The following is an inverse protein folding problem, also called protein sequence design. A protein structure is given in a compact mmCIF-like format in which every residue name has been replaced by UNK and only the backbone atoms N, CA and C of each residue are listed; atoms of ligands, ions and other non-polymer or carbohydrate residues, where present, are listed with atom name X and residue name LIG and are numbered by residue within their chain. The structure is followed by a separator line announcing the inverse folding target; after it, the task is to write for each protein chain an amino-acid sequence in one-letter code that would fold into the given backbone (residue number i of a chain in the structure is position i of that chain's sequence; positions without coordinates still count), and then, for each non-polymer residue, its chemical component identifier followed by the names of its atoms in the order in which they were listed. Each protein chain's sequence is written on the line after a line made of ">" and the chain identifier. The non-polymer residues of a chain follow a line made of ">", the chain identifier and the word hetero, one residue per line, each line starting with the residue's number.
data_IF_558110998882
#
_entry.id   IF_558110998882
#
_cell.length_a   1.000
_cell.length_b   1.000
_cell.length_c   1.000
_cell.angle_alpha   90.00
_cell.angle_beta   90.00
_cell.angle_gamma   90.00
#
_symmetry.space_group_name_H-M   'P 1'
#
loop_
_entity.id
_entity.type
_entity.pdbx_description
1 polymer ?
2 polymer ?
3 polymer ?
4 water ?
#
# COMPACT_ATOMS: atom_id res chain seq x y z
N UNK A 1 23.07 -2.54 -10.45
CA UNK A 1 22.41 -1.85 -11.55
C UNK A 1 22.22 -0.36 -11.25
N UNK A 2 21.33 0.28 -12.00
CA UNK A 2 21.06 1.71 -11.86
C UNK A 2 19.96 1.90 -10.82
N UNK A 3 20.28 2.62 -9.75
CA UNK A 3 19.30 2.78 -8.68
C UNK A 3 19.55 4.07 -7.91
N UNK A 4 18.52 4.45 -7.14
CA UNK A 4 18.61 5.53 -6.16
C UNK A 4 18.26 4.95 -4.79
N UNK A 5 19.11 5.20 -3.81
CA UNK A 5 18.98 4.58 -2.49
C UNK A 5 18.74 5.67 -1.46
N UNK A 6 17.62 5.59 -0.74
CA UNK A 6 17.18 6.65 0.16
C UNK A 6 17.43 6.29 1.61
N UNK A 7 17.46 7.32 2.46
CA UNK A 7 17.63 7.17 3.88
C UNK A 7 16.33 6.68 4.54
N UNK A 8 16.40 6.41 5.83
CA UNK A 8 15.31 5.78 6.55
C UNK A 8 14.29 6.77 7.07
N UNK A 9 13.25 6.21 7.69
CA UNK A 9 12.08 7.00 8.05
C UNK A 9 12.41 8.12 9.01
N UNK A 10 11.63 9.19 8.93
CA UNK A 10 11.75 10.36 9.78
C UNK A 10 10.50 10.46 10.65
N UNK A 11 10.68 10.61 11.96
CA UNK A 11 9.57 10.85 12.87
C UNK A 11 9.80 12.22 13.50
N UNK A 12 8.87 13.14 13.27
CA UNK A 12 9.08 14.55 13.57
C UNK A 12 7.81 15.15 14.17
N UNK A 13 8.00 16.14 15.05
CA UNK A 13 6.88 16.89 15.57
C UNK A 13 6.44 17.95 14.56
N UNK A 14 5.19 18.39 14.63
CA UNK A 14 4.78 19.55 13.83
C UNK A 14 5.67 20.75 14.14
N UNK A 15 6.03 21.48 13.09
CA UNK A 15 6.93 22.60 13.21
C UNK A 15 8.39 22.25 13.05
N UNK A 16 8.76 20.97 13.11
CA UNK A 16 10.13 20.53 12.95
C UNK A 16 10.47 20.46 11.46
N UNK A 17 11.63 19.88 11.14
CA UNK A 17 12.09 19.73 9.77
C UNK A 17 12.44 18.27 9.51
N UNK A 18 12.16 17.80 8.29
CA UNK A 18 12.48 16.44 7.87
C UNK A 18 13.58 16.50 6.83
N UNK A 19 14.54 15.59 6.93
CA UNK A 19 15.65 15.50 5.99
C UNK A 19 15.70 14.10 5.40
N UNK A 20 15.83 14.03 4.09
CA UNK A 20 15.93 12.77 3.38
C UNK A 20 17.14 12.86 2.47
N UNK A 21 17.94 11.80 2.44
CA UNK A 21 19.07 11.73 1.53
C UNK A 21 18.81 10.67 0.47
N UNK A 22 19.52 10.79 -0.63
CA UNK A 22 19.22 10.01 -1.83
C UNK A 22 20.54 9.81 -2.57
N UNK A 23 21.02 8.56 -2.63
CA UNK A 23 22.32 8.25 -3.21
C UNK A 23 22.18 7.61 -4.57
N UNK A 24 22.86 8.17 -5.57
CA UNK A 24 22.86 7.61 -6.91
C UNK A 24 23.89 6.49 -7.00
N UNK A 25 23.49 5.36 -7.58
CA UNK A 25 24.34 4.19 -7.71
C UNK A 25 24.19 3.61 -9.10
N UNK A 26 25.30 3.48 -9.83
CA UNK A 26 25.24 2.95 -11.17
C UNK A 26 25.05 3.99 -12.26
N UNK A 27 24.97 5.27 -11.91
CA UNK A 27 24.98 6.34 -12.88
C UNK A 27 25.55 7.57 -12.19
N UNK A 28 25.89 8.58 -12.99
CA UNK A 28 26.49 9.80 -12.46
C UNK A 28 25.37 10.77 -12.12
N UNK A 29 25.32 11.17 -10.84
CA UNK A 29 24.21 11.99 -10.34
C UNK A 29 24.07 13.28 -11.12
N UNK A 30 25.19 13.90 -11.49
CA UNK A 30 25.16 15.20 -12.14
C UNK A 30 24.73 15.12 -13.59
N UNK A 31 24.47 13.93 -14.11
CA UNK A 31 24.06 13.75 -15.49
C UNK A 31 22.55 13.91 -15.71
N UNK A 32 21.74 13.96 -14.64
CA UNK A 32 20.29 13.93 -14.78
C UNK A 32 19.67 14.82 -13.72
N UNK A 33 18.54 15.45 -14.07
CA UNK A 33 17.73 16.15 -13.08
C UNK A 33 17.24 15.15 -12.03
N UNK A 34 17.18 15.59 -10.78
CA UNK A 34 16.78 14.78 -9.64
C UNK A 34 15.54 15.44 -9.04
N UNK A 35 14.43 14.73 -9.04
CA UNK A 35 13.14 15.25 -8.58
C UNK A 35 12.78 14.66 -7.23
N UNK A 36 11.92 15.37 -6.52
CA UNK A 36 11.31 14.84 -5.32
C UNK A 36 9.80 14.83 -5.51
N UNK A 37 9.19 13.69 -5.20
CA UNK A 37 7.76 13.46 -5.38
C UNK A 37 7.26 12.78 -4.11
N UNK A 38 6.14 13.25 -3.57
CA UNK A 38 5.64 12.61 -2.36
C UNK A 38 4.26 12.04 -2.59
N UNK A 39 3.87 11.11 -1.72
CA UNK A 39 2.57 10.46 -1.83
C UNK A 39 1.99 10.30 -0.44
N UNK A 40 0.99 11.11 -0.12
CA UNK A 40 0.36 11.01 1.19
C UNK A 40 -0.59 9.83 1.18
N UNK A 41 -0.93 9.31 2.37
CA UNK A 41 -1.77 8.11 2.40
C UNK A 41 -3.08 8.29 1.63
N UNK A 42 -3.41 7.27 0.84
CA UNK A 42 -4.64 7.25 0.06
C UNK A 42 -4.72 8.25 -1.07
N UNK A 43 -3.61 8.84 -1.47
CA UNK A 43 -3.66 9.93 -2.44
C UNK A 43 -2.71 9.66 -3.59
N UNK A 44 -2.88 10.47 -4.62
CA UNK A 44 -1.98 10.44 -5.75
C UNK A 44 -0.67 11.13 -5.45
N UNK A 45 0.23 11.01 -6.41
CA UNK A 45 1.57 11.58 -6.29
C UNK A 45 1.58 13.08 -6.51
N UNK A 46 2.48 13.75 -5.80
CA UNK A 46 2.61 15.20 -5.81
C UNK A 46 4.07 15.57 -6.07
N UNK A 47 4.33 16.22 -7.21
CA UNK A 47 5.68 16.69 -7.54
C UNK A 47 6.06 17.88 -6.67
N UNK A 48 7.24 17.80 -6.04
CA UNK A 48 7.69 18.87 -5.15
C UNK A 48 8.66 19.83 -5.81
N UNK A 49 9.46 19.37 -6.76
CA UNK A 49 10.47 20.22 -7.36
C UNK A 49 11.62 19.38 -7.88
N UNK A 50 12.54 20.04 -8.60
CA UNK A 50 13.74 19.33 -9.01
C UNK A 50 15.02 20.06 -8.61
N UNK A 51 16.11 19.29 -8.62
CA UNK A 51 17.47 19.77 -8.44
C UNK A 51 18.25 19.47 -9.70
N UNK A 52 18.99 20.45 -10.20
CA UNK A 52 20.03 20.23 -11.20
C UNK A 52 21.29 19.87 -10.43
N UNK A 53 21.68 18.59 -10.36
CA UNK A 53 22.79 18.22 -9.47
C UNK A 53 24.13 18.69 -9.98
N UNK A 54 24.23 19.01 -11.26
CA UNK A 54 25.45 19.60 -11.81
C UNK A 54 25.65 21.02 -11.29
N UNK A 55 24.66 21.88 -11.50
CA UNK A 55 24.77 23.31 -11.18
C UNK A 55 24.31 23.65 -9.76
N UNK A 56 23.48 22.82 -9.15
CA UNK A 56 22.86 23.16 -7.89
C UNK A 56 21.57 23.96 -8.02
N UNK A 57 21.20 24.35 -9.26
CA UNK A 57 19.97 25.06 -9.47
C UNK A 57 18.77 24.18 -9.15
N UNK A 58 17.65 24.84 -8.88
CA UNK A 58 16.43 24.11 -8.48
C UNK A 58 15.21 24.76 -9.11
N UNK A 59 14.11 24.03 -9.08
CA UNK A 59 12.81 24.56 -9.46
C UNK A 59 11.80 23.93 -8.51
N UNK A 60 11.29 24.71 -7.57
CA UNK A 60 10.36 24.20 -6.56
C UNK A 60 8.92 24.48 -7.00
N UNK A 61 8.03 23.53 -6.72
CA UNK A 61 6.61 23.80 -6.86
C UNK A 61 6.20 24.93 -5.92
N UNK A 62 5.28 25.79 -6.37
CA UNK A 62 4.93 26.98 -5.57
C UNK A 62 4.39 26.60 -4.21
N UNK A 63 3.74 25.44 -4.11
CA UNK A 63 3.20 24.97 -2.83
C UNK A 63 4.27 24.86 -1.76
N UNK A 64 5.53 24.60 -2.14
CA UNK A 64 6.59 24.33 -1.18
C UNK A 64 7.63 25.44 -1.13
N UNK A 65 7.43 26.53 -1.87
CA UNK A 65 8.39 27.62 -1.84
C UNK A 65 8.45 28.21 -0.44
N UNK A 66 9.67 28.42 0.05
CA UNK A 66 9.90 28.88 1.39
C UNK A 66 10.01 27.76 2.40
N UNK A 67 9.68 26.52 2.02
CA UNK A 67 9.68 25.39 2.94
C UNK A 67 10.65 24.29 2.57
N UNK A 68 11.10 24.21 1.33
CA UNK A 68 11.85 23.05 0.86
C UNK A 68 13.23 23.50 0.38
N UNK A 69 14.24 22.68 0.65
CA UNK A 69 15.58 22.90 0.15
C UNK A 69 16.08 21.61 -0.48
N UNK A 70 16.58 21.71 -1.69
CA UNK A 70 17.15 20.57 -2.41
C UNK A 70 18.61 20.88 -2.71
N UNK A 71 19.50 20.02 -2.21
CA UNK A 71 20.94 20.23 -2.29
C UNK A 71 21.60 18.92 -2.66
N UNK A 72 22.92 18.94 -2.85
CA UNK A 72 23.61 17.69 -3.09
C UNK A 72 25.06 17.82 -2.67
N UNK A 73 25.67 16.65 -2.48
CA UNK A 73 27.12 16.51 -2.34
C UNK A 73 27.57 15.63 -3.50
N UNK A 74 28.10 16.24 -4.57
CA UNK A 74 28.47 15.46 -5.74
C UNK A 74 29.62 14.51 -5.46
N UNK A 75 30.44 14.78 -4.42
CA UNK A 75 31.58 13.92 -4.12
C UNK A 75 31.14 12.56 -3.61
N UNK A 76 29.96 12.46 -2.99
CA UNK A 76 29.44 11.18 -2.54
C UNK A 76 28.14 10.82 -3.27
N UNK A 77 27.89 11.45 -4.42
CA UNK A 77 26.78 11.13 -5.32
C UNK A 77 25.43 11.19 -4.62
N UNK A 78 25.29 12.07 -3.63
CA UNK A 78 24.13 12.10 -2.75
C UNK A 78 23.38 13.42 -2.86
N UNK A 79 22.05 13.34 -3.00
CA UNK A 79 21.18 14.50 -2.99
C UNK A 79 20.40 14.53 -1.68
N UNK A 80 19.94 15.73 -1.31
CA UNK A 80 19.25 15.92 -0.05
C UNK A 80 18.01 16.76 -0.27
N UNK A 81 16.95 16.43 0.46
CA UNK A 81 15.75 17.26 0.50
C UNK A 81 15.46 17.54 1.96
N UNK A 82 15.24 18.80 2.29
CA UNK A 82 14.80 19.18 3.63
C UNK A 82 13.48 19.93 3.51
N UNK A 83 12.50 19.55 4.34
CA UNK A 83 11.20 20.20 4.37
C UNK A 83 10.99 20.74 5.77
N UNK A 84 10.78 22.05 5.87
CA UNK A 84 10.69 22.76 7.14
C UNK A 84 9.23 23.01 7.53
N UNK A 85 9.04 23.47 8.76
CA UNK A 85 7.72 23.88 9.27
C UNK A 85 6.68 22.79 9.00
N UNK A 86 7.01 21.57 9.39
CA UNK A 86 6.18 20.42 9.07
C UNK A 86 4.78 20.57 9.66
N UNK A 87 3.79 20.13 8.89
CA UNK A 87 2.41 20.03 9.35
C UNK A 87 1.95 18.59 9.15
N UNK A 88 0.83 18.25 9.78
CA UNK A 88 0.34 16.87 9.70
C UNK A 88 0.12 16.44 8.26
N UNK A 89 -0.30 17.35 7.38
CA UNK A 89 -0.49 17.02 5.97
C UNK A 89 0.80 16.67 5.25
N UNK A 90 1.97 16.89 5.87
CA UNK A 90 3.22 16.47 5.25
C UNK A 90 3.53 15.00 5.48
N UNK A 91 2.75 14.31 6.29
CA UNK A 91 2.96 12.88 6.46
C UNK A 91 2.76 12.17 5.13
N UNK A 92 3.80 11.49 4.63
CA UNK A 92 3.76 10.94 3.28
C UNK A 92 4.99 10.07 3.05
N UNK A 93 4.97 9.32 1.95
CA UNK A 93 6.19 8.69 1.45
C UNK A 93 6.84 9.68 0.49
N UNK A 94 8.15 9.90 0.63
CA UNK A 94 8.89 10.84 -0.21
C UNK A 94 9.84 10.05 -1.08
N UNK A 95 9.72 10.24 -2.39
CA UNK A 95 10.59 9.58 -3.35
C UNK A 95 11.55 10.60 -3.96
N UNK A 96 12.81 10.22 -4.11
CA UNK A 96 13.64 10.88 -5.11
C UNK A 96 13.58 10.07 -6.40
N UNK A 97 13.69 10.78 -7.51
CA UNK A 97 13.42 10.16 -8.81
C UNK A 97 14.13 10.97 -9.88
N UNK A 98 14.78 10.26 -10.78
CA UNK A 98 15.49 10.86 -11.89
C UNK A 98 14.55 11.02 -13.07
N UNK A 99 14.74 12.10 -13.83
CA UNK A 99 14.09 12.23 -15.13
C UNK A 99 15.14 12.24 -16.24
N UNK A 100 14.70 11.92 -17.44
CA UNK A 100 15.56 12.04 -18.64
C UNK A 100 14.87 13.01 -19.57
N UNK A 101 15.43 14.22 -19.67
CA UNK A 101 14.83 15.30 -20.45
C UNK A 101 15.05 15.11 -21.95
N UNK A 102 16.01 14.27 -22.33
CA UNK A 102 16.32 14.06 -23.73
C UNK A 102 15.59 12.84 -24.28
N UNK A 103 16.13 11.66 -23.99
CA UNK A 103 15.56 10.42 -24.56
C UNK A 103 14.10 10.22 -24.15
N UNK A 104 13.75 10.54 -22.91
CA UNK A 104 12.44 10.17 -22.38
C UNK A 104 11.49 11.36 -22.27
N UNK A 105 11.86 12.52 -22.81
CA UNK A 105 10.97 13.67 -22.87
C UNK A 105 10.39 14.01 -21.51
N UNK A 106 11.24 13.97 -20.48
CA UNK A 106 10.85 14.37 -19.14
C UNK A 106 10.28 13.28 -18.26
N UNK A 107 10.17 12.04 -18.75
CA UNK A 107 9.60 10.98 -17.93
C UNK A 107 10.58 10.57 -16.82
N UNK A 108 10.04 9.87 -15.83
CA UNK A 108 10.75 9.53 -14.59
C UNK A 108 11.12 8.05 -14.64
N UNK A 109 12.38 7.72 -14.95
CA UNK A 109 12.69 6.30 -15.18
C UNK A 109 13.26 5.56 -13.96
N UNK A 110 14.04 6.21 -13.09
CA UNK A 110 14.64 5.56 -11.94
C UNK A 110 14.11 6.22 -10.68
N UNK A 111 13.47 5.43 -9.81
CA UNK A 111 12.85 5.89 -8.57
C UNK A 111 13.57 5.30 -7.37
N UNK A 112 13.78 6.11 -6.34
CA UNK A 112 14.22 5.57 -5.06
C UNK A 112 13.13 4.69 -4.46
N UNK A 113 13.49 4.01 -3.37
CA UNK A 113 12.52 3.14 -2.72
C UNK A 113 11.50 3.91 -1.90
N UNK A 114 11.73 5.20 -1.66
CA UNK A 114 10.85 5.98 -0.82
C UNK A 114 11.31 6.03 0.64
N UNK A 115 10.99 7.16 1.29
CA UNK A 115 11.27 7.38 2.70
C UNK A 115 9.99 7.85 3.36
N UNK A 116 9.59 7.19 4.46
CA UNK A 116 8.41 7.63 5.18
C UNK A 116 8.76 8.81 6.06
N UNK A 117 7.93 9.84 6.03
CA UNK A 117 8.02 10.94 6.98
C UNK A 117 6.70 10.98 7.74
N UNK A 118 6.78 10.77 9.06
CA UNK A 118 5.64 10.80 9.95
C UNK A 118 5.71 12.08 10.77
N UNK A 119 4.68 12.92 10.65
CA UNK A 119 4.56 14.12 11.48
C UNK A 119 3.62 13.77 12.63
N UNK A 120 4.17 13.69 13.84
CA UNK A 120 3.50 13.03 14.96
C UNK A 120 3.34 14.02 16.11
N UNK A 121 2.09 14.17 16.60
CA UNK A 121 1.93 14.86 17.87
C UNK A 121 1.43 13.84 18.90
N UNK A 122 0.13 13.60 18.93
CA UNK A 122 -0.40 12.56 19.81
C UNK A 122 0.03 11.17 19.31
N UNK A 123 0.31 10.28 20.24
CA UNK A 123 0.75 8.93 19.87
C UNK A 123 0.32 7.94 20.95
N UNK A 124 0.01 6.72 20.51
CA UNK A 124 -0.34 5.63 21.40
C UNK A 124 0.22 4.36 20.78
N UNK A 125 1.11 3.66 21.47
CA UNK A 125 1.66 2.42 20.93
C UNK A 125 0.61 1.33 20.88
N UNK A 126 0.79 0.36 19.99
CA UNK A 126 -0.23 -0.68 19.81
C UNK A 126 -0.23 -1.71 20.94
N UNK A 127 -1.39 -2.30 21.17
CA UNK A 127 -1.48 -3.56 21.91
C UNK A 127 -1.46 -4.68 20.89
N UNK A 128 -0.69 -5.73 21.16
CA UNK A 128 -0.53 -6.82 20.20
C UNK A 128 -1.01 -8.10 20.85
N UNK A 129 -2.00 -8.74 20.24
CA UNK A 129 -2.62 -9.94 20.79
C UNK A 129 -2.50 -11.11 19.84
N UNK A 130 -2.25 -12.32 20.32
CA UNK A 130 -2.13 -13.45 19.38
C UNK A 130 -3.48 -13.85 18.81
N UNK A 131 -3.47 -14.24 17.54
CA UNK A 131 -4.57 -14.94 16.90
C UNK A 131 -4.13 -16.41 16.82
N UNK A 132 -4.51 -17.18 17.83
CA UNK A 132 -3.90 -18.50 18.04
C UNK A 132 -4.46 -19.53 17.06
N UNK A 133 -3.61 -20.37 16.49
CA UNK A 133 -4.14 -21.46 15.66
C UNK A 133 -4.82 -22.49 16.53
N UNK A 134 -5.87 -23.10 15.98
CA UNK A 134 -6.63 -24.13 16.68
C UNK A 134 -7.31 -24.99 15.62
N UNK A 135 -8.10 -25.97 16.08
CA UNK A 135 -8.90 -26.73 15.14
C UNK A 135 -9.88 -25.83 14.39
N UNK A 136 -10.22 -24.69 14.97
CA UNK A 136 -11.16 -23.75 14.34
C UNK A 136 -10.50 -22.88 13.28
N UNK A 137 -9.16 -22.93 13.17
CA UNK A 137 -8.45 -22.20 12.12
C UNK A 137 -7.57 -23.15 11.34
N UNK A 138 -8.01 -24.40 11.22
CA UNK A 138 -7.35 -25.38 10.37
C UNK A 138 -8.33 -25.84 9.30
N UNK A 139 -7.88 -25.88 8.05
CA UNK A 139 -8.71 -26.35 6.94
C UNK A 139 -7.81 -27.09 5.95
N UNK A 140 -8.10 -28.38 5.75
CA UNK A 140 -7.42 -29.21 4.76
C UNK A 140 -5.91 -29.14 4.70
N UNK A 141 -5.24 -29.37 5.82
CA UNK A 141 -3.79 -29.33 5.88
C UNK A 141 -3.21 -27.97 6.18
N UNK A 142 -4.02 -26.92 6.15
CA UNK A 142 -3.54 -25.55 6.34
C UNK A 142 -4.02 -25.05 7.69
N UNK A 143 -3.12 -24.43 8.45
CA UNK A 143 -3.52 -23.71 9.66
C UNK A 143 -3.27 -22.22 9.47
N UNK A 144 -4.19 -21.40 9.95
CA UNK A 144 -4.00 -19.96 9.93
C UNK A 144 -3.76 -19.48 11.36
N UNK A 145 -2.91 -18.47 11.47
CA UNK A 145 -2.60 -17.85 12.76
C UNK A 145 -2.27 -16.40 12.47
N UNK A 146 -2.18 -15.57 13.50
CA UNK A 146 -1.82 -14.19 13.25
C UNK A 146 -1.66 -13.38 14.52
N UNK A 147 -1.66 -12.05 14.33
CA UNK A 147 -1.61 -11.12 15.43
C UNK A 147 -2.61 -10.01 15.17
N UNK A 148 -3.37 -9.67 16.21
CA UNK A 148 -4.25 -8.50 16.20
C UNK A 148 -3.50 -7.32 16.80
N UNK A 149 -3.40 -6.23 16.04
CA UNK A 149 -2.64 -5.05 16.45
C UNK A 149 -3.66 -3.94 16.68
N UNK A 150 -3.95 -3.64 17.94
CA UNK A 150 -5.13 -2.87 18.32
C UNK A 150 -4.76 -1.56 19.01
N UNK A 151 -5.56 -0.52 18.74
CA UNK A 151 -5.59 0.72 19.54
C UNK A 151 -4.29 1.50 19.46
N UNK A 152 -3.82 1.75 18.24
CA UNK A 152 -2.61 2.54 18.05
C UNK A 152 -2.92 3.83 17.30
N UNK A 153 -2.00 4.77 17.39
CA UNK A 153 -2.14 6.05 16.73
C UNK A 153 -0.80 6.75 16.70
N UNK A 154 -0.45 7.44 15.61
CA UNK A 154 -1.12 7.40 14.32
C UNK A 154 -0.70 6.17 13.52
N UNK A 155 -1.12 6.09 12.27
CA UNK A 155 -0.54 5.09 11.39
C UNK A 155 0.91 5.45 11.10
N UNK A 156 1.74 4.47 10.69
CA UNK A 156 1.43 3.05 10.49
C UNK A 156 2.13 2.13 11.47
N UNK A 157 1.64 0.92 11.59
CA UNK A 157 2.47 -0.17 12.08
C UNK A 157 2.98 -0.94 10.87
N UNK A 158 4.17 -1.51 10.99
CA UNK A 158 4.62 -2.52 10.06
C UNK A 158 4.72 -3.84 10.81
N UNK A 159 4.39 -4.94 10.14
CA UNK A 159 4.41 -6.26 10.76
C UNK A 159 5.28 -7.17 9.92
N UNK A 160 6.23 -7.83 10.56
CA UNK A 160 6.96 -8.93 9.95
C UNK A 160 6.70 -10.19 10.78
N UNK A 161 7.06 -11.33 10.20
CA UNK A 161 6.91 -12.62 10.87
C UNK A 161 8.26 -13.29 10.92
N UNK A 162 8.62 -13.78 12.11
CA UNK A 162 9.92 -14.45 12.30
C UNK A 162 11.05 -13.60 11.78
N UNK A 163 10.97 -12.28 12.05
CA UNK A 163 12.01 -11.31 11.74
C UNK A 163 12.28 -11.21 10.24
N UNK A 164 11.24 -11.41 9.42
CA UNK A 164 11.37 -11.36 7.97
C UNK A 164 11.58 -12.69 7.29
N UNK A 165 11.81 -13.75 8.06
CA UNK A 165 12.02 -15.06 7.44
C UNK A 165 10.73 -15.67 6.91
N UNK A 166 9.58 -15.24 7.39
CA UNK A 166 8.30 -15.81 6.96
C UNK A 166 7.55 -14.70 6.23
N UNK A 167 7.40 -14.85 4.91
CA UNK A 167 6.68 -13.88 4.09
C UNK A 167 5.63 -14.56 3.24
N UNK A 168 5.88 -15.80 2.82
CA UNK A 168 4.90 -16.52 2.03
C UNK A 168 3.61 -16.71 2.83
N UNK A 169 2.49 -16.39 2.20
CA UNK A 169 1.20 -16.56 2.81
C UNK A 169 0.80 -15.53 3.86
N UNK A 170 1.62 -14.49 4.07
CA UNK A 170 1.30 -13.42 5.02
C UNK A 170 0.34 -12.43 4.38
N UNK A 171 -0.71 -12.08 5.11
CA UNK A 171 -1.59 -10.97 4.72
C UNK A 171 -1.63 -10.01 5.90
N UNK A 172 -1.05 -8.84 5.74
CA UNK A 172 -1.17 -7.79 6.74
C UNK A 172 -2.22 -6.85 6.18
N UNK A 173 -3.35 -6.80 6.87
CA UNK A 173 -4.50 -6.09 6.35
C UNK A 173 -4.36 -4.57 6.47
N UNK A 174 -4.95 -3.83 5.54
CA UNK A 174 -5.11 -2.38 5.73
C UNK A 174 -5.80 -2.09 7.04
N UNK A 175 -5.33 -1.06 7.73
CA UNK A 175 -5.92 -0.72 9.03
C UNK A 175 -7.35 -0.24 8.86
N UNK A 176 -8.13 -0.41 9.94
CA UNK A 176 -9.44 0.22 10.06
C UNK A 176 -9.32 1.33 11.09
N UNK A 177 -10.24 2.30 11.01
CA UNK A 177 -10.39 3.35 11.98
C UNK A 177 -11.49 2.96 12.96
N UNK A 178 -11.15 2.86 14.24
CA UNK A 178 -12.15 2.50 15.22
C UNK A 178 -12.93 3.74 15.64
N UNK A 179 -14.10 3.51 16.25
CA UNK A 179 -14.92 4.63 16.68
C UNK A 179 -14.19 5.49 17.71
N UNK A 180 -13.23 4.91 18.41
CA UNK A 180 -12.38 5.65 19.34
C UNK A 180 -11.45 6.66 18.64
N UNK A 181 -11.27 6.56 17.33
CA UNK A 181 -10.25 7.32 16.65
C UNK A 181 -8.89 6.65 16.60
N UNK A 182 -8.76 5.47 17.19
CA UNK A 182 -7.52 4.68 17.14
C UNK A 182 -7.62 3.65 16.03
N UNK A 183 -6.47 3.19 15.55
CA UNK A 183 -6.42 2.25 14.43
C UNK A 183 -6.27 0.83 14.93
N UNK A 184 -6.63 -0.12 14.06
CA UNK A 184 -6.48 -1.54 14.36
C UNK A 184 -6.27 -2.29 13.06
N UNK A 185 -5.48 -3.35 13.11
CA UNK A 185 -5.37 -4.26 11.97
C UNK A 185 -4.96 -5.62 12.48
N UNK A 186 -5.10 -6.63 11.62
CA UNK A 186 -4.54 -7.94 11.88
C UNK A 186 -3.56 -8.30 10.78
N UNK A 187 -2.58 -9.10 11.16
CA UNK A 187 -1.67 -9.74 10.23
C UNK A 187 -1.83 -11.23 10.41
N UNK A 188 -2.04 -11.96 9.30
CA UNK A 188 -2.28 -13.39 9.38
C UNK A 188 -1.32 -14.11 8.45
N UNK A 189 -1.14 -15.39 8.71
CA UNK A 189 -0.31 -16.21 7.82
C UNK A 189 -0.89 -17.62 7.80
N UNK A 190 -0.81 -18.27 6.66
CA UNK A 190 -1.15 -19.69 6.57
C UNK A 190 0.12 -20.52 6.47
N UNK A 191 0.14 -21.61 7.23
CA UNK A 191 1.29 -22.52 7.31
C UNK A 191 0.76 -23.95 7.28
N UNK A 192 1.60 -24.97 7.09
CA UNK A 192 1.06 -26.34 7.19
C UNK A 192 0.63 -26.61 8.62
N UNK A 193 -0.52 -27.28 8.76
CA UNK A 193 -0.95 -27.59 10.13
C UNK A 193 0.06 -28.49 10.82
N UNK A 194 0.75 -29.32 10.04
CA UNK A 194 1.82 -30.15 10.58
C UNK A 194 2.96 -29.35 11.21
N UNK A 195 3.09 -28.06 10.89
CA UNK A 195 4.22 -27.30 11.39
C UNK A 195 4.03 -26.77 12.80
N UNK A 196 2.82 -26.87 13.35
CA UNK A 196 2.51 -26.22 14.62
C UNK A 196 3.27 -26.83 15.79
N UNK A 197 3.71 -28.09 15.66
CA UNK A 197 4.48 -28.68 16.73
C UNK A 197 5.98 -28.44 16.70
N UNK A 198 6.55 -27.97 15.59
CA UNK A 198 7.98 -27.80 15.51
C UNK A 198 8.41 -26.37 15.19
N UNK A 199 7.54 -25.57 14.59
CA UNK A 199 7.93 -24.23 14.19
C UNK A 199 7.39 -23.23 15.22
N UNK A 200 8.16 -22.20 15.46
CA UNK A 200 7.66 -21.09 16.25
C UNK A 200 7.29 -19.95 15.31
N UNK A 201 6.24 -19.23 15.69
CA UNK A 201 5.74 -18.13 14.88
C UNK A 201 5.64 -16.90 15.76
N UNK A 202 6.42 -15.88 15.44
CA UNK A 202 6.48 -14.65 16.22
C UNK A 202 6.19 -13.49 15.28
N UNK A 203 5.23 -12.65 15.65
CA UNK A 203 4.97 -11.46 14.85
C UNK A 203 5.75 -10.28 15.44
N UNK A 204 6.38 -9.50 14.56
CA UNK A 204 7.21 -8.37 14.96
C UNK A 204 6.50 -7.10 14.52
N UNK A 205 6.03 -6.31 15.48
CA UNK A 205 5.20 -5.15 15.21
C UNK A 205 6.01 -3.90 15.52
N UNK A 206 6.27 -3.09 14.50
CA UNK A 206 7.01 -1.86 14.66
C UNK A 206 6.05 -0.68 14.54
N UNK A 207 6.06 0.20 15.52
CA UNK A 207 5.24 1.43 15.46
C UNK A 207 6.22 2.58 15.59
N UNK A 208 6.81 2.99 14.46
CA UNK A 208 7.80 4.05 14.48
C UNK A 208 7.27 5.35 15.07
N UNK A 209 6.02 5.76 14.84
CA UNK A 209 5.54 7.01 15.46
C UNK A 209 5.68 7.10 16.97
N UNK A 210 5.63 5.97 17.70
CA UNK A 210 5.83 5.96 19.14
C UNK A 210 7.16 5.34 19.54
N UNK A 211 8.01 5.02 18.55
CA UNK A 211 9.32 4.42 18.80
C UNK A 211 9.17 3.14 19.62
N UNK A 212 8.16 2.33 19.29
CA UNK A 212 7.92 1.09 20.01
C UNK A 212 8.00 -0.10 19.06
N UNK A 213 8.45 -1.22 19.60
CA UNK A 213 8.44 -2.49 18.90
C UNK A 213 7.91 -3.55 19.86
N UNK A 214 7.04 -4.42 19.36
CA UNK A 214 6.48 -5.51 20.16
C UNK A 214 6.65 -6.80 19.37
N UNK A 215 7.25 -7.81 20.00
CA UNK A 215 7.28 -9.16 19.44
C UNK A 215 6.32 -10.03 20.24
N UNK A 216 5.53 -10.84 19.55
CA UNK A 216 4.55 -11.70 20.22
C UNK A 216 4.63 -13.10 19.65
N UNK A 217 4.94 -14.07 20.50
CA UNK A 217 4.91 -15.47 20.08
C UNK A 217 3.48 -15.97 20.06
N UNK A 218 3.08 -16.57 18.95
CA UNK A 218 1.73 -17.04 18.73
C UNK A 218 1.72 -18.56 18.89
N UNK A 219 1.10 -19.04 19.96
CA UNK A 219 1.06 -20.45 20.26
C UNK A 219 -0.33 -21.05 20.08
N UNK A 220 -0.42 -22.34 19.81
CA UNK A 220 -1.72 -22.97 19.56
C UNK A 220 -2.62 -22.97 20.79
N UNK A 221 -3.92 -22.93 20.53
CA UNK A 221 -4.94 -23.08 21.55
C UNK A 221 -5.59 -24.45 21.44
N UNK A 222 -6.04 -24.96 22.58
CA UNK A 222 -6.45 -26.36 22.73
C UNK A 222 -7.93 -26.55 22.41
N UNK A 223 -8.35 -26.08 21.25
CA UNK A 223 -9.66 -26.39 20.71
C UNK A 223 -9.54 -26.61 19.21
N UNK B 1 -0.86 25.60 -12.43
CA UNK B 1 -0.33 24.28 -12.80
C UNK B 1 -1.31 23.54 -13.70
N UNK B 2 -0.80 22.61 -14.51
CA UNK B 2 -1.64 21.77 -15.35
C UNK B 2 -2.23 20.64 -14.52
N UNK B 3 -3.55 20.47 -14.57
CA UNK B 3 -4.26 19.46 -13.80
C UNK B 3 -4.55 18.25 -14.68
N UNK B 4 -4.41 17.06 -14.09
CA UNK B 4 -4.62 15.81 -14.81
C UNK B 4 -5.76 15.01 -14.17
N UNK B 5 -6.61 14.43 -15.01
CA UNK B 5 -7.75 13.63 -14.57
C UNK B 5 -7.85 12.38 -15.42
N UNK B 6 -8.20 11.26 -14.78
CA UNK B 6 -8.28 9.98 -15.45
C UNK B 6 -9.70 9.42 -15.35
N UNK B 7 -10.06 8.58 -16.31
CA UNK B 7 -11.36 7.92 -16.35
C UNK B 7 -11.20 6.55 -16.98
N UNK B 8 -11.82 5.51 -16.41
CA UNK B 8 -12.57 5.51 -15.16
C UNK B 8 -11.63 5.58 -13.95
N UNK B 9 -12.16 5.65 -12.74
CA UNK B 9 -11.28 5.52 -11.59
C UNK B 9 -10.96 4.07 -11.27
N UNK B 10 -11.81 3.13 -11.69
CA UNK B 10 -11.55 1.71 -11.48
C UNK B 10 -12.25 0.90 -12.55
N UNK B 11 -11.70 -0.26 -12.87
CA UNK B 11 -12.31 -1.17 -13.82
C UNK B 11 -11.88 -2.60 -13.53
N UNK B 12 -12.63 -3.54 -14.08
CA UNK B 12 -12.38 -4.95 -13.89
C UNK B 12 -12.50 -5.63 -15.23
N UNK B 13 -11.57 -6.53 -15.56
CA UNK B 13 -11.61 -7.19 -16.85
C UNK B 13 -10.92 -8.55 -16.77
N UNK B 14 -11.26 -9.42 -17.72
CA UNK B 14 -10.72 -10.78 -17.73
C UNK B 14 -9.34 -10.83 -18.39
N UNK B 15 -8.63 -11.91 -18.08
CA UNK B 15 -7.37 -12.19 -18.76
C UNK B 15 -7.64 -12.26 -20.26
N UNK B 16 -6.76 -11.65 -21.05
CA UNK B 16 -6.92 -11.59 -22.49
C UNK B 16 -7.75 -10.44 -23.00
N UNK B 17 -8.50 -9.75 -22.13
CA UNK B 17 -9.29 -8.60 -22.52
C UNK B 17 -8.40 -7.43 -22.89
N UNK B 18 -9.00 -6.47 -23.60
CA UNK B 18 -8.38 -5.19 -23.90
C UNK B 18 -9.08 -4.13 -23.08
N UNK B 19 -8.32 -3.38 -22.29
CA UNK B 19 -8.90 -2.29 -21.52
C UNK B 19 -8.28 -0.98 -21.95
N UNK B 20 -9.04 0.09 -21.80
CA UNK B 20 -8.56 1.42 -22.15
C UNK B 20 -8.84 2.38 -21.03
N UNK B 21 -7.83 3.18 -20.69
CA UNK B 21 -7.87 4.19 -19.65
C UNK B 21 -7.61 5.53 -20.30
N UNK B 22 -8.43 6.52 -19.98
CA UNK B 22 -8.25 7.85 -20.56
C UNK B 22 -7.61 8.80 -19.54
N UNK B 23 -6.86 9.76 -20.08
CA UNK B 23 -6.21 10.78 -19.27
C UNK B 23 -6.48 12.11 -19.95
N UNK B 24 -6.84 13.12 -19.16
CA UNK B 24 -7.11 14.47 -19.67
C UNK B 24 -6.26 15.49 -18.94
N UNK B 25 -5.80 16.50 -19.67
CA UNK B 25 -5.01 17.58 -19.09
C UNK B 25 -5.78 18.89 -19.22
N UNK B 26 -5.61 19.78 -18.21
CA UNK B 26 -6.38 21.02 -18.17
C UNK B 26 -5.96 22.00 -19.25
N UNK B 27 -4.80 21.81 -19.86
CA UNK B 27 -4.36 22.58 -21.02
C UNK B 27 -3.38 21.72 -21.80
N UNK B 28 -3.12 22.11 -23.04
CA UNK B 28 -2.37 21.22 -23.91
C UNK B 28 -0.96 20.99 -23.38
N UNK B 29 -0.51 19.74 -23.46
CA UNK B 29 0.83 19.31 -23.08
C UNK B 29 1.56 18.72 -24.28
N UNK B 30 1.09 19.03 -25.50
CA UNK B 30 1.59 18.42 -26.72
C UNK B 30 1.60 16.90 -26.58
N UNK B 31 2.77 16.25 -26.70
CA UNK B 31 2.82 14.80 -26.49
C UNK B 31 3.65 14.42 -25.27
N UNK B 32 3.85 15.35 -24.33
CA UNK B 32 4.68 15.13 -23.15
C UNK B 32 3.82 14.48 -22.07
N UNK B 33 3.46 13.22 -22.32
CA UNK B 33 2.53 12.48 -21.48
C UNK B 33 3.10 11.09 -21.24
N UNK B 34 3.19 10.70 -19.98
CA UNK B 34 3.85 9.46 -19.59
C UNK B 34 2.86 8.63 -18.78
N UNK B 35 3.02 7.30 -18.83
CA UNK B 35 2.18 6.40 -18.05
C UNK B 35 3.05 5.56 -17.13
N UNK B 36 2.54 5.31 -15.91
CA UNK B 36 3.24 4.52 -14.90
C UNK B 36 2.30 3.46 -14.35
N UNK B 37 2.89 2.36 -13.89
CA UNK B 37 2.18 1.34 -13.16
C UNK B 37 2.62 1.44 -11.71
N UNK B 38 1.66 1.37 -10.78
CA UNK B 38 2.02 1.38 -9.37
C UNK B 38 1.28 0.27 -8.63
N UNK B 39 2.03 -0.52 -7.91
CA UNK B 39 1.43 -1.51 -7.04
C UNK B 39 1.55 -1.04 -5.58
N UNK B 40 0.65 -1.50 -4.70
CA UNK B 40 0.69 -1.03 -3.31
C UNK B 40 2.06 -1.26 -2.69
N UNK B 41 2.54 -0.25 -1.96
CA UNK B 41 3.82 -0.36 -1.29
C UNK B 41 5.05 -0.28 -2.17
N UNK B 42 4.91 0.07 -3.43
CA UNK B 42 6.04 0.18 -4.34
C UNK B 42 6.10 1.56 -4.98
N UNK B 43 7.28 1.93 -5.44
CA UNK B 43 7.40 3.09 -6.29
C UNK B 43 6.74 2.80 -7.65
N UNK B 44 6.28 3.85 -8.34
CA UNK B 44 5.77 3.64 -9.70
C UNK B 44 6.89 3.16 -10.62
N UNK B 45 6.49 2.44 -11.66
CA UNK B 45 7.38 2.01 -12.73
C UNK B 45 6.95 2.65 -14.05
N UNK B 46 7.91 3.22 -14.78
CA UNK B 46 7.58 3.85 -16.05
C UNK B 46 7.20 2.80 -17.09
N UNK B 47 6.09 3.05 -17.78
CA UNK B 47 5.60 2.18 -18.86
C UNK B 47 5.80 2.82 -20.22
N UNK B 48 5.31 4.04 -20.38
CA UNK B 48 5.24 4.73 -21.67
C UNK B 48 5.65 6.18 -21.47
N UNK B 49 6.45 6.71 -22.39
CA UNK B 49 6.84 8.11 -22.38
C UNK B 49 6.53 8.71 -23.75
N UNK B 50 6.47 10.05 -23.80
CA UNK B 50 6.20 10.78 -25.03
C UNK B 50 4.94 10.26 -25.72
N UNK B 51 3.92 10.00 -24.92
CA UNK B 51 2.59 9.54 -25.33
C UNK B 51 2.56 8.07 -25.75
N UNK B 52 3.51 7.61 -26.59
CA UNK B 52 3.39 6.28 -27.15
C UNK B 52 4.66 5.44 -27.16
N UNK B 53 5.79 5.94 -26.70
CA UNK B 53 7.01 5.15 -26.69
C UNK B 53 7.05 4.22 -25.48
N UNK B 54 7.32 2.94 -25.72
CA UNK B 54 7.43 1.96 -24.65
C UNK B 54 8.80 2.03 -24.00
N UNK B 55 8.82 2.13 -22.67
CA UNK B 55 10.09 2.13 -21.98
C UNK B 55 10.73 0.74 -22.05
N UNK B 56 12.06 0.73 -21.94
CA UNK B 56 12.83 -0.51 -21.99
C UNK B 56 12.25 -1.56 -21.04
N UNK B 57 11.81 -2.69 -21.60
CA UNK B 57 11.32 -3.81 -20.82
C UNK B 57 9.82 -3.99 -20.76
N UNK B 58 9.05 -3.15 -21.44
CA UNK B 58 7.59 -3.14 -21.33
C UNK B 58 6.99 -3.84 -22.54
N UNK B 59 6.07 -4.78 -22.36
CA UNK B 59 5.51 -5.51 -23.51
C UNK B 59 4.64 -4.64 -24.39
N UNK B 60 4.59 -5.02 -25.68
CA UNK B 60 3.76 -4.30 -26.64
C UNK B 60 2.28 -4.39 -26.31
N UNK B 61 1.91 -5.22 -25.33
CA UNK B 61 0.55 -5.21 -24.80
C UNK B 61 0.12 -3.81 -24.39
N UNK B 62 1.06 -3.02 -23.86
CA UNK B 62 0.79 -1.64 -23.48
C UNK B 62 0.95 -0.72 -24.69
N UNK B 63 -0.06 0.11 -24.93
CA UNK B 63 -0.05 1.06 -26.05
C UNK B 63 -0.56 2.40 -25.55
N UNK B 64 0.00 3.49 -26.08
CA UNK B 64 -0.47 4.81 -25.75
C UNK B 64 -0.76 5.64 -26.99
N UNK B 65 -1.74 6.52 -26.88
CA UNK B 65 -2.11 7.41 -27.98
C UNK B 65 -2.64 8.72 -27.41
N UNK B 66 -2.74 9.73 -28.27
CA UNK B 66 -3.32 11.01 -27.90
C UNK B 66 -2.43 12.17 -28.26
N UNK B 67 -2.92 13.37 -27.95
CA UNK B 67 -2.20 14.63 -28.11
C UNK B 67 -2.98 15.76 -27.44
N UNK B 68 -2.24 16.77 -27.00
CA UNK B 68 -2.83 18.00 -26.52
C UNK B 68 -3.41 17.83 -25.13
N UNK B 69 -4.71 17.51 -25.06
CA UNK B 69 -5.36 17.36 -23.76
C UNK B 69 -6.05 16.01 -23.57
N UNK B 70 -6.01 15.11 -24.54
CA UNK B 70 -6.68 13.83 -24.42
C UNK B 70 -5.78 12.67 -24.83
N UNK B 71 -5.68 11.67 -23.96
CA UNK B 71 -4.73 10.58 -24.09
C UNK B 71 -5.39 9.28 -23.65
N UNK B 72 -4.88 8.18 -24.18
CA UNK B 72 -5.40 6.84 -23.88
C UNK B 72 -4.24 5.89 -23.62
N UNK B 73 -4.38 5.09 -22.57
CA UNK B 73 -3.52 3.93 -22.35
C UNK B 73 -4.35 2.70 -22.67
N UNK B 74 -3.85 1.84 -23.55
CA UNK B 74 -4.54 0.60 -23.89
C UNK B 74 -3.69 -0.56 -23.42
N UNK B 75 -4.31 -1.47 -22.67
CA UNK B 75 -3.68 -2.71 -22.26
C UNK B 75 -4.41 -3.81 -23.01
N UNK B 76 -3.73 -4.40 -24.00
CA UNK B 76 -4.26 -5.56 -24.68
C UNK B 76 -3.77 -6.81 -23.95
N UNK B 77 -4.53 -7.90 -24.12
CA UNK B 77 -4.17 -9.21 -23.55
C UNK B 77 -3.82 -9.11 -22.06
N UNK B 78 -4.76 -8.54 -21.30
CA UNK B 78 -4.60 -8.32 -19.86
C UNK B 78 -4.11 -9.58 -19.15
N UNK B 79 -3.11 -9.42 -18.29
CA UNK B 79 -2.50 -10.52 -17.55
C UNK B 79 -2.69 -10.33 -16.06
N UNK B 80 -2.64 -11.40 -15.27
CA UNK B 80 -2.85 -11.25 -13.81
C UNK B 80 -1.90 -10.25 -13.17
N UNK B 81 -0.64 -10.22 -13.60
CA UNK B 81 0.32 -9.30 -13.00
C UNK B 81 0.05 -7.85 -13.35
N UNK B 82 -0.94 -7.57 -14.21
CA UNK B 82 -1.34 -6.21 -14.53
C UNK B 82 -2.27 -5.61 -13.49
N UNK B 83 -2.70 -6.40 -12.51
CA UNK B 83 -3.54 -5.84 -11.45
C UNK B 83 -2.70 -4.82 -10.69
N UNK B 84 -3.12 -3.56 -10.77
CA UNK B 84 -2.33 -2.44 -10.30
C UNK B 84 -3.09 -1.16 -10.53
N UNK B 85 -2.50 -0.04 -10.13
CA UNK B 85 -2.99 1.29 -10.49
C UNK B 85 -2.13 1.85 -11.62
N UNK B 86 -2.79 2.46 -12.61
CA UNK B 86 -2.11 3.06 -13.76
C UNK B 86 -2.29 4.56 -13.69
N UNK B 87 -1.18 5.29 -13.79
CA UNK B 87 -1.15 6.72 -13.55
C UNK B 87 -0.59 7.41 -14.78
N UNK B 88 -1.24 8.51 -15.18
CA UNK B 88 -0.65 9.36 -16.21
C UNK B 88 0.07 10.53 -15.57
N UNK B 89 0.96 11.16 -16.35
CA UNK B 89 1.76 12.26 -15.83
C UNK B 89 2.17 13.16 -16.99
N UNK B 90 1.87 14.45 -16.88
CA UNK B 90 2.39 15.39 -17.88
C UNK B 90 3.78 15.85 -17.49
N UNK B 91 4.64 16.00 -18.50
CA UNK B 91 5.99 16.52 -18.33
C UNK B 91 6.26 17.69 -19.29
N UNK B 92 5.23 18.49 -19.57
CA UNK B 92 5.34 19.63 -20.47
C UNK B 92 5.74 20.91 -19.73
N UNK B 93 5.04 21.22 -18.65
CA UNK B 93 5.28 22.44 -17.85
C UNK B 93 5.22 22.02 -16.38
N UNK B 94 6.38 21.94 -15.73
CA UNK B 94 6.52 21.23 -14.46
C UNK B 94 6.03 19.79 -14.66
N UNK B 95 5.68 19.10 -13.58
CA UNK B 95 5.21 17.73 -13.69
C UNK B 95 3.96 17.58 -12.84
N UNK B 96 2.94 16.91 -13.38
CA UNK B 96 1.69 16.63 -12.68
C UNK B 96 1.26 15.19 -12.95
N UNK B 97 0.83 14.50 -11.88
CA UNK B 97 0.31 13.15 -11.98
C UNK B 97 -1.20 13.15 -11.90
N UNK B 98 -1.83 12.30 -12.71
CA UNK B 98 -3.20 11.88 -12.46
C UNK B 98 -3.29 11.07 -11.17
N UNK B 99 -4.52 10.93 -10.66
CA UNK B 99 -4.74 10.24 -9.40
C UNK B 99 -4.74 8.72 -9.55
N UNK B 100 -4.81 8.22 -10.75
CA UNK B 100 -4.69 6.80 -10.98
C UNK B 100 -6.02 6.14 -11.31
N UNK B 101 -5.93 5.04 -12.04
CA UNK B 101 -7.05 4.15 -12.34
C UNK B 101 -6.71 2.77 -11.81
N UNK B 102 -7.58 2.20 -11.00
CA UNK B 102 -7.34 0.87 -10.44
C UNK B 102 -7.86 -0.17 -11.41
N UNK B 103 -7.01 -1.16 -11.72
CA UNK B 103 -7.36 -2.24 -12.62
C UNK B 103 -7.36 -3.55 -11.85
N UNK B 104 -8.53 -4.20 -11.78
CA UNK B 104 -8.69 -5.53 -11.23
C UNK B 104 -8.74 -6.54 -12.38
N UNK B 105 -8.03 -7.66 -12.21
CA UNK B 105 -8.00 -8.70 -13.24
C UNK B 105 -8.85 -9.87 -12.75
N UNK B 106 -9.89 -10.19 -13.50
CA UNK B 106 -10.80 -11.27 -13.11
C UNK B 106 -10.10 -12.62 -13.22
N UNK B 107 -10.59 -13.58 -12.44
CA UNK B 107 -10.15 -14.97 -12.53
C UNK B 107 -11.35 -15.86 -12.28
N UNK B 108 -11.16 -17.17 -12.46
CA UNK B 108 -12.24 -18.11 -12.16
C UNK B 108 -12.61 -18.01 -10.68
N UNK B 109 -13.89 -18.25 -10.39
CA UNK B 109 -14.37 -18.16 -9.00
C UNK B 109 -13.54 -19.05 -8.08
N UNK B 110 -13.22 -18.51 -6.90
CA UNK B 110 -12.49 -19.25 -5.87
C UNK B 110 -13.17 -18.97 -4.56
N UNK B 111 -13.74 -20.01 -3.94
CA UNK B 111 -14.40 -19.83 -2.66
C UNK B 111 -13.37 -19.57 -1.57
N UNK B 112 -13.73 -18.78 -0.55
CA UNK B 112 -12.80 -18.56 0.56
C UNK B 112 -12.65 -19.78 1.45
N UNK B 113 -11.42 -20.00 1.91
CA UNK B 113 -11.22 -20.76 3.12
C UNK B 113 -11.55 -19.87 4.31
N UNK B 114 -12.19 -20.42 5.33
CA UNK B 114 -12.68 -19.63 6.45
C UNK B 114 -12.06 -20.13 7.74
N UNK B 115 -11.56 -19.20 8.54
CA UNK B 115 -10.86 -19.50 9.78
C UNK B 115 -11.36 -18.56 10.86
N UNK B 116 -11.51 -19.04 12.09
CA UNK B 116 -11.97 -18.18 13.18
C UNK B 116 -10.98 -18.23 14.33
N UNK B 117 -10.83 -17.10 15.02
CA UNK B 117 -9.91 -16.95 16.14
C UNK B 117 -10.62 -16.41 17.38
N UNK B 118 -10.64 -17.15 18.47
CA UNK B 118 -11.20 -16.61 19.72
C UNK B 118 -10.28 -15.55 20.30
N UNK B 119 -10.78 -14.72 21.21
CA UNK B 119 -9.93 -13.70 21.81
C UNK B 119 -8.86 -14.30 22.69
N UNK B 120 -7.73 -13.61 22.75
CA UNK B 120 -6.65 -14.02 23.63
C UNK B 120 -6.97 -13.68 25.08
N UNK B 121 -6.41 -14.46 26.00
CA UNK B 121 -6.48 -14.10 27.41
C UNK B 121 -5.87 -12.72 27.64
N UNK B 122 -4.79 -12.40 26.94
CA UNK B 122 -4.15 -11.09 27.12
C UNK B 122 -5.11 -9.96 26.77
N UNK B 123 -5.93 -10.11 25.73
CA UNK B 123 -6.87 -9.03 25.44
C UNK B 123 -7.95 -8.93 26.52
N UNK B 124 -8.40 -10.07 27.03
CA UNK B 124 -9.46 -10.01 28.02
C UNK B 124 -9.04 -9.19 29.24
N UNK B 125 -7.73 -9.13 29.51
CA UNK B 125 -7.22 -8.29 30.59
C UNK B 125 -7.41 -6.80 30.33
N UNK B 126 -7.62 -6.41 29.07
CA UNK B 126 -7.85 -5.02 28.70
C UNK B 126 -9.31 -4.63 28.76
N UNK B 127 -10.21 -5.58 29.04
CA UNK B 127 -11.63 -5.28 29.12
C UNK B 127 -12.40 -5.41 27.82
N UNK B 128 -11.76 -5.86 26.75
CA UNK B 128 -12.48 -6.10 25.50
C UNK B 128 -12.14 -7.49 25.00
N UNK B 129 -12.93 -7.95 24.03
CA UNK B 129 -12.80 -9.27 23.45
C UNK B 129 -13.05 -9.11 21.97
N UNK B 130 -12.04 -9.40 21.15
CA UNK B 130 -12.19 -9.37 19.71
C UNK B 130 -12.18 -10.79 19.16
N UNK B 131 -13.13 -11.10 18.30
CA UNK B 131 -13.17 -12.37 17.57
C UNK B 131 -12.90 -12.06 16.11
N UNK B 132 -11.95 -12.80 15.51
CA UNK B 132 -11.53 -12.53 14.13
C UNK B 132 -11.93 -13.69 13.24
N UNK B 133 -12.55 -13.36 12.11
CA UNK B 133 -12.89 -14.30 11.06
C UNK B 133 -12.07 -13.94 9.85
N UNK B 134 -11.31 -14.90 9.32
CA UNK B 134 -10.47 -14.70 8.15
C UNK B 134 -11.04 -15.48 6.97
N UNK B 135 -11.25 -14.78 5.86
CA UNK B 135 -11.64 -15.39 4.59
C UNK B 135 -10.43 -15.30 3.68
N UNK B 136 -9.88 -16.44 3.29
CA UNK B 136 -8.59 -16.45 2.61
C UNK B 136 -8.69 -16.85 1.14
N UNK B 137 -8.02 -16.07 0.30
CA UNK B 137 -7.67 -16.41 -1.10
C UNK B 137 -8.91 -16.70 -1.95
N UNK B 138 -9.76 -15.70 -2.09
CA UNK B 138 -11.03 -15.90 -2.78
C UNK B 138 -11.17 -14.89 -3.91
N UNK B 139 -12.09 -15.19 -4.83
CA UNK B 139 -12.41 -14.29 -5.95
C UNK B 139 -13.79 -14.69 -6.42
N UNK B 140 -14.70 -13.73 -6.69
CA UNK B 140 -14.52 -12.27 -6.66
C UNK B 140 -14.48 -11.66 -5.26
N UNK B 141 -14.27 -10.34 -5.27
CA UNK B 141 -13.99 -9.61 -4.05
C UNK B 141 -15.19 -9.57 -3.12
N UNK B 142 -16.40 -9.66 -3.66
CA UNK B 142 -17.61 -9.55 -2.87
C UNK B 142 -17.77 -10.80 -2.01
N UNK B 143 -17.84 -10.58 -0.70
CA UNK B 143 -18.15 -11.65 0.24
C UNK B 143 -18.95 -11.02 1.38
N UNK B 144 -19.71 -11.83 2.08
CA UNK B 144 -20.46 -11.32 3.21
C UNK B 144 -20.16 -12.17 4.43
N UNK B 145 -19.88 -11.50 5.55
CA UNK B 145 -19.66 -12.16 6.83
C UNK B 145 -20.80 -11.73 7.74
N UNK B 146 -21.51 -12.70 8.30
CA UNK B 146 -22.52 -12.44 9.32
C UNK B 146 -22.03 -13.02 10.64
N UNK B 147 -22.05 -12.20 11.69
CA UNK B 147 -21.69 -12.66 13.02
C UNK B 147 -22.93 -13.09 13.78
N UNK B 148 -22.85 -14.21 14.47
CA UNK B 148 -23.93 -14.70 15.29
C UNK B 148 -23.39 -15.08 16.66
N UNK B 149 -24.03 -14.57 17.71
CA UNK B 149 -23.65 -14.86 19.09
C UNK B 149 -24.85 -15.55 19.71
N UNK B 150 -24.65 -16.80 20.14
CA UNK B 150 -25.74 -17.70 20.53
C UNK B 150 -26.91 -17.60 19.56
N UNK B 151 -26.58 -17.71 18.27
CA UNK B 151 -27.51 -17.73 17.14
C UNK B 151 -28.25 -16.41 16.91
N UNK B 152 -27.85 -15.32 17.57
CA UNK B 152 -28.45 -14.01 17.35
C UNK B 152 -27.57 -13.21 16.41
N UNK B 153 -28.17 -12.73 15.31
CA UNK B 153 -27.40 -11.99 14.31
C UNK B 153 -26.91 -10.66 14.88
N UNK B 154 -25.63 -10.38 14.66
CA UNK B 154 -25.04 -9.15 15.17
C UNK B 154 -25.08 -8.07 14.11
N UNK B 155 -25.15 -6.82 14.56
CA UNK B 155 -24.94 -5.69 13.66
C UNK B 155 -24.35 -4.56 14.47
N UNK B 156 -23.41 -3.84 13.89
CA UNK B 156 -22.87 -2.65 14.50
C UNK B 156 -21.64 -2.82 15.36
N UNK B 157 -21.15 -4.05 15.54
CA UNK B 157 -20.00 -4.25 16.41
C UNK B 157 -18.88 -4.98 15.68
N UNK B 158 -18.79 -4.83 14.36
CA UNK B 158 -17.72 -5.49 13.62
C UNK B 158 -17.10 -4.54 12.60
N UNK B 159 -15.87 -4.83 12.24
CA UNK B 159 -15.12 -4.07 11.24
C UNK B 159 -14.49 -5.04 10.26
N UNK B 160 -14.39 -4.62 9.02
CA UNK B 160 -13.92 -5.47 7.93
C UNK B 160 -12.78 -4.78 7.20
N UNK B 161 -11.83 -5.57 6.70
CA UNK B 161 -10.78 -5.02 5.85
C UNK B 161 -10.42 -6.04 4.78
N UNK B 162 -10.15 -5.56 3.56
CA UNK B 162 -9.83 -6.44 2.44
C UNK B 162 -8.41 -6.15 1.97
N UNK B 163 -7.68 -7.19 1.58
CA UNK B 163 -6.35 -6.98 1.03
C UNK B 163 -6.42 -6.39 -0.37
N UNK B 164 -5.29 -5.89 -0.86
CA UNK B 164 -5.16 -5.64 -2.28
C UNK B 164 -5.20 -6.96 -3.04
N UNK B 165 -5.59 -6.90 -4.32
CA UNK B 165 -5.61 -8.10 -5.14
C UNK B 165 -4.19 -8.65 -5.33
N UNK B 166 -4.07 -9.97 -5.23
CA UNK B 166 -2.77 -10.62 -5.39
C UNK B 166 -2.33 -10.57 -6.84
N UNK B 167 -1.06 -10.18 -7.06
CA UNK B 167 -0.55 -10.03 -8.42
C UNK B 167 -0.32 -11.38 -9.12
N UNK B 168 -0.18 -12.46 -8.36
CA UNK B 168 0.13 -13.79 -8.89
C UNK B 168 -1.12 -14.64 -9.11
N UNK B 169 -2.01 -14.70 -8.13
CA UNK B 169 -3.17 -15.56 -8.27
C UNK B 169 -4.50 -14.81 -8.33
N UNK B 170 -4.49 -13.49 -8.27
CA UNK B 170 -5.65 -12.65 -8.51
C UNK B 170 -6.71 -12.79 -7.43
N UNK B 171 -6.34 -13.30 -6.24
CA UNK B 171 -7.30 -13.46 -5.16
C UNK B 171 -7.21 -12.32 -4.15
N UNK B 172 -8.20 -12.29 -3.27
CA UNK B 172 -8.29 -11.39 -2.13
C UNK B 172 -8.34 -12.20 -0.85
N UNK B 173 -8.00 -11.55 0.26
CA UNK B 173 -8.36 -12.07 1.57
C UNK B 173 -9.06 -10.96 2.35
N UNK B 174 -9.79 -11.37 3.39
CA UNK B 174 -10.64 -10.43 4.11
C UNK B 174 -10.64 -10.81 5.58
N UNK B 175 -10.56 -9.81 6.45
CA UNK B 175 -10.72 -10.02 7.88
C UNK B 175 -12.00 -9.35 8.33
N UNK B 176 -12.73 -10.01 9.22
CA UNK B 176 -13.86 -9.41 9.89
C UNK B 176 -13.63 -9.60 11.38
N UNK B 177 -13.72 -8.51 12.14
CA UNK B 177 -13.41 -8.52 13.56
C UNK B 177 -14.64 -8.07 14.33
N UNK B 178 -15.12 -8.93 15.21
CA UNK B 178 -16.25 -8.63 16.09
C UNK B 178 -15.67 -8.21 17.43
N UNK B 179 -16.00 -7.03 17.92
CA UNK B 179 -15.42 -6.61 19.19
C UNK B 179 -16.55 -6.38 20.19
N UNK B 180 -16.47 -7.10 21.32
CA UNK B 180 -17.42 -6.95 22.41
C UNK B 180 -16.70 -6.42 23.65
N UNK B 181 -17.46 -5.84 24.56
CA UNK B 181 -16.92 -5.69 25.90
C UNK B 181 -16.65 -7.07 26.49
N UNK B 182 -15.66 -7.14 27.39
CA UNK B 182 -15.43 -8.39 28.10
C UNK B 182 -16.67 -8.83 28.85
N UNK B 183 -17.38 -7.87 29.47
CA UNK B 183 -18.56 -8.23 30.23
C UNK B 183 -19.63 -8.83 29.34
N UNK B 184 -19.79 -8.31 28.12
CA UNK B 184 -20.76 -8.89 27.20
C UNK B 184 -20.26 -10.23 26.69
N UNK B 185 -18.96 -10.32 26.41
CA UNK B 185 -18.40 -11.55 25.86
C UNK B 185 -18.60 -12.73 26.81
N UNK B 186 -18.41 -12.49 28.12
CA UNK B 186 -18.48 -13.56 29.10
C UNK B 186 -19.91 -14.01 29.39
N UNK B 187 -20.91 -13.36 28.80
CA UNK B 187 -22.31 -13.72 29.00
C UNK B 187 -22.85 -14.60 27.89
N UNK B 188 -22.03 -15.00 26.93
CA UNK B 188 -22.52 -15.78 25.81
C UNK B 188 -21.60 -16.97 25.55
N UNK B 189 -22.15 -17.98 24.87
CA UNK B 189 -21.49 -19.25 24.66
C UNK B 189 -20.92 -19.40 23.26
N UNK B 190 -21.78 -19.43 22.23
CA UNK B 190 -21.36 -19.77 20.87
C UNK B 190 -21.09 -18.51 20.07
N UNK B 191 -19.91 -18.44 19.47
CA UNK B 191 -19.52 -17.35 18.59
C UNK B 191 -19.25 -17.94 17.21
N UNK B 192 -19.90 -17.37 16.19
CA UNK B 192 -19.88 -17.95 14.86
C UNK B 192 -19.79 -16.85 13.82
N UNK B 193 -19.00 -17.09 12.77
CA UNK B 193 -19.04 -16.24 11.59
C UNK B 193 -19.56 -17.06 10.43
N UNK B 194 -20.51 -16.49 9.71
CA UNK B 194 -21.23 -17.19 8.66
C UNK B 194 -20.92 -16.48 7.35
N UNK B 195 -20.34 -17.21 6.40
CA UNK B 195 -19.73 -16.62 5.22
C UNK B 195 -20.55 -17.02 3.99
N UNK B 196 -20.85 -16.05 3.15
CA UNK B 196 -21.45 -16.31 1.84
C UNK B 196 -20.57 -15.69 0.74
N UNK B 197 -20.62 -16.30 -0.43
CA UNK B 197 -19.71 -15.95 -1.52
C UNK B 197 -20.17 -16.69 -2.76
N UNK B 198 -19.87 -16.13 -3.95
CA UNK B 198 -20.26 -16.77 -5.21
C UNK B 198 -19.81 -18.22 -5.26
N UNK B 199 -18.63 -18.51 -4.71
CA UNK B 199 -18.05 -19.84 -4.77
C UNK B 199 -18.67 -20.85 -3.82
N UNK B 200 -19.59 -20.42 -2.96
CA UNK B 200 -20.21 -21.27 -1.96
C UNK B 200 -21.67 -21.50 -2.30
N UNK B 201 -22.08 -22.77 -2.37
CA UNK B 201 -23.48 -23.06 -2.63
C UNK B 201 -24.35 -22.98 -1.38
N UNK B 202 -23.74 -22.95 -0.20
CA UNK B 202 -24.46 -22.70 1.04
C UNK B 202 -23.48 -22.03 1.99
N UNK B 203 -23.98 -21.32 3.00
CA UNK B 203 -23.06 -20.59 3.89
C UNK B 203 -22.08 -21.51 4.59
N UNK B 204 -20.88 -21.01 4.79
CA UNK B 204 -19.86 -21.70 5.59
C UNK B 204 -19.87 -21.05 6.97
N UNK B 205 -20.07 -21.84 8.01
CA UNK B 205 -20.05 -21.32 9.37
C UNK B 205 -18.86 -21.90 10.10
N UNK B 206 -18.02 -21.04 10.66
CA UNK B 206 -17.00 -21.44 11.61
C UNK B 206 -17.39 -20.89 12.98
N UNK B 207 -17.29 -21.71 14.02
CA UNK B 207 -17.76 -21.27 15.33
C UNK B 207 -16.95 -21.93 16.43
N UNK B 208 -17.05 -21.35 17.61
CA UNK B 208 -16.50 -21.98 18.81
C UNK B 208 -17.41 -21.67 19.99
N UNK B 209 -17.29 -22.47 21.05
CA UNK B 209 -17.95 -22.22 22.32
C UNK B 209 -16.97 -21.52 23.26
N UNK B 210 -17.41 -20.42 23.87
CA UNK B 210 -16.55 -19.72 24.82
C UNK B 210 -16.17 -20.66 25.95
N UNK B 211 -14.93 -20.57 26.41
CA UNK B 211 -14.42 -21.45 27.42
C UNK B 211 -13.83 -22.75 26.90
N UNK B 212 -14.36 -23.27 25.79
CA UNK B 212 -13.72 -24.43 25.16
C UNK B 212 -12.38 -24.07 24.54
N UNK B 213 -12.14 -22.78 24.27
CA UNK B 213 -10.85 -22.31 23.81
C UNK B 213 -10.21 -21.42 24.87
N UNK C 1 2.93 26.04 -28.68
CA UNK C 1 2.79 25.64 -27.28
C UNK C 1 4.06 24.96 -26.76
N UNK C 2 5.17 25.69 -26.71
CA UNK C 2 6.43 25.06 -26.35
C UNK C 2 6.44 24.65 -24.88
N UNK C 3 7.16 23.57 -24.63
CA UNK C 3 7.27 23.05 -23.25
C UNK C 3 8.12 24.02 -22.42
N UNK C 4 7.84 24.10 -21.14
CA UNK C 4 8.55 24.99 -20.24
C UNK C 4 9.64 24.29 -19.45
N UNK C 5 9.78 22.99 -19.58
CA UNK C 5 10.76 22.21 -18.85
C UNK C 5 12.06 22.14 -19.65
N UNK C 6 13.18 21.79 -19.01
CA UNK C 6 14.46 21.78 -19.75
C UNK C 6 14.45 20.78 -20.89
N UNK C 7 15.05 21.18 -22.02
CA UNK C 7 15.12 20.28 -23.16
C UNK C 7 16.35 19.38 -23.15
N UNK C 8 17.32 19.68 -22.30
CA UNK C 8 18.53 18.91 -22.23
C UNK C 8 18.75 18.46 -20.80
N UNK C 9 19.52 17.40 -20.66
CA UNK C 9 19.94 16.98 -19.33
C UNK C 9 21.07 17.88 -18.84
N UNK C 10 21.36 17.87 -17.53
CA UNK C 10 22.33 18.83 -16.98
C UNK C 10 23.72 18.75 -17.58
N UNK C 11 24.12 17.56 -17.99
CA UNK C 11 25.51 17.36 -18.47
C UNK C 11 25.83 18.19 -19.73
#
# INVERSE_FOLDING_TARGET
>A
QVQLVQSGAEVKKPGASARVSCKASGYTLTDFYLHWVRQAPGQGLEWMGWLNPHSGGTNYAQKFLGRVSMTRDTSISTAYMELNKLISDDTAVYFCVRSDQEALRGAFDIWGQGTMVFVVSRRLPPSVFPLAPSSKSTSGGTAALGCLVKDYFPEPVTVSWNSGALTSGVHTFPAVLQSSGLYSLSSVVTVPSSSLGTQTYICNVNHKPSNTKVDKKVEPKSC
>B
DIQMTQSPSSLSASVGDTVTITCRASQSINDYLNWYQQKPGKAPKLLIYATSSLHSGVPSRFSGSGFGTDFTLTISSLQPEDSATYLCQQSHSLWTFGQGTKVEVKRTVAAPSVFIFPPSDEQLKSGTASVVCLLNNFYPREAKVQWKVDNALQSGNSQESVTEQDSKDSTYSLSSTLTLSKADYEKHKVYACEVTHQGLSSPVTKSFNRGEC
>C
NPNANPNANPN
#
